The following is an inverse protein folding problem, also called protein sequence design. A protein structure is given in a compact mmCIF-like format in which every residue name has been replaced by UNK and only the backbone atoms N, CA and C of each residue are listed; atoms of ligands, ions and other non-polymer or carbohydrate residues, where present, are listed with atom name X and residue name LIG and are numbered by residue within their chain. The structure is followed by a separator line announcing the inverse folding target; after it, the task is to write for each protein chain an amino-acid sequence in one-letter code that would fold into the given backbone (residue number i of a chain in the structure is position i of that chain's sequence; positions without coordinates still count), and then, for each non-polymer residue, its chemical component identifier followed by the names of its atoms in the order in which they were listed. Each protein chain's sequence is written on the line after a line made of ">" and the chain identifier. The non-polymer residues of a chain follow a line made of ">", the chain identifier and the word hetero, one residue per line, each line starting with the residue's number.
data_IF_228381828062
#
_entry.id   IF_228381828062
#
_cell.length_a   1.000
_cell.length_b   1.000
_cell.length_c   1.000
_cell.angle_alpha   90.00
_cell.angle_beta   90.00
_cell.angle_gamma   90.00
#
_symmetry.space_group_name_H-M   'P 1'
#
loop_
_entity.id
_entity.type
_entity.pdbx_description
1 polymer ?
#
# COMPACT_ATOMS: atom_id res chain seq x y z
N UNK A 1 3.59 6.94 -14.17
CA UNK A 1 3.06 6.01 -12.95
C UNK A 1 3.96 4.50 -13.11
N UNK A 2 4.13 4.12 -12.09
CA UNK A 2 4.09 2.21 -12.12
C UNK A 2 3.82 2.00 -10.58
N UNK A 3 3.47 0.06 -11.29
CA UNK A 3 2.87 -0.58 -10.06
C UNK A 3 4.15 -1.73 -9.72
N UNK A 4 3.96 -1.70 -8.41
CA UNK A 4 4.52 -3.37 -8.07
C UNK A 4 3.61 -3.93 -7.48
N UNK A 5 3.78 -5.86 -8.24
CA UNK A 5 2.78 -6.81 -7.60
C UNK A 5 3.90 -7.14 -6.10
N UNK A 6 3.04 -7.40 -5.17
CA UNK A 6 3.14 -8.00 -3.81
C UNK A 6 3.01 -9.41 -3.99
N UNK A 7 4.03 -10.38 -3.45
CA UNK A 7 3.86 -12.26 -3.51
C UNK A 7 4.14 -12.46 -1.88
N UNK A 8 3.89 -13.24 -1.70
CA UNK A 8 4.55 -13.98 -0.30
C UNK A 8 4.91 -15.01 -1.20
N UNK A 9 5.86 -15.50 -0.02
CA UNK A 9 6.73 -17.00 -0.17
C UNK A 9 6.27 -18.40 -1.14
N UNK A 10 5.60 -18.44 -1.48
CA UNK A 10 4.76 -19.37 -2.28
C UNK A 10 4.38 -18.39 -4.02
N UNK A 11 4.87 -17.35 -4.02
CA UNK A 11 4.24 -16.66 -5.27
C UNK A 11 3.35 -16.46 -5.42
N UNK A 12 2.21 -16.33 -4.53
CA UNK A 12 0.72 -15.87 -4.42
C UNK A 12 0.34 -14.39 -4.53
N UNK A 13 -0.21 -13.65 -5.02
CA UNK A 13 -0.37 -12.37 -4.95
C UNK A 13 -0.89 -11.40 -3.87
N UNK A 14 -0.48 -10.81 -2.83
CA UNK A 14 -1.01 -10.61 -1.94
C UNK A 14 -1.85 -9.00 -2.26
N UNK A 15 -1.00 -8.44 -2.92
CA UNK A 15 -1.62 -7.21 -3.40
C UNK A 15 -0.81 -6.66 -4.30
N UNK A 16 -0.72 -4.68 -4.36
CA UNK A 16 -0.08 -4.71 -4.99
C UNK A 16 -0.17 -3.00 -4.16
N UNK A 17 1.09 -2.25 -5.19
CA UNK A 17 1.52 -0.81 -4.75
C UNK A 17 1.49 0.02 -6.11
N UNK A 18 0.68 0.93 -5.98
CA UNK A 18 1.00 1.79 -7.32
C UNK A 18 1.69 3.63 -7.13
N UNK A 19 2.47 3.69 -7.81
CA UNK A 19 3.13 5.02 -7.05
C UNK A 19 2.66 6.09 -8.57
N UNK A 20 2.15 7.42 -7.96
CA UNK A 20 1.34 8.25 -8.45
C UNK A 20 2.34 9.14 -8.66
N UNK A 21 2.31 9.90 -9.93
CA UNK A 21 3.40 10.75 -10.22
C UNK A 21 4.07 12.11 -9.14
N UNK A 22 3.33 12.62 -8.33
CA UNK A 22 3.47 12.77 -7.16
C UNK A 22 4.10 11.95 -6.33
N UNK A 23 4.54 11.03 -6.05
CA UNK A 23 5.15 10.06 -5.14
C UNK A 23 4.44 9.22 -4.31
N UNK A 24 2.98 9.60 -3.81
CA UNK A 24 1.64 9.21 -2.98
C UNK A 24 2.12 7.84 -4.00
N UNK A 25 1.95 6.70 -2.58
CA UNK A 25 2.10 5.39 -3.24
C UNK A 25 0.10 4.89 -2.53
N UNK A 26 -0.18 3.75 -2.99
CA UNK A 26 -1.79 3.43 -3.33
C UNK A 26 -1.28 1.80 -2.63
N UNK A 27 -1.80 1.54 -1.32
CA UNK A 27 -1.57 -0.25 -1.30
C UNK A 27 -2.95 -0.64 -1.85
N UNK A 28 -3.01 -1.41 -2.56
CA UNK A 28 -4.03 -2.73 -2.64
C UNK A 28 -3.96 -4.00 -2.61
N UNK A 29 -5.18 -4.40 -1.55
CA UNK A 29 -4.93 -5.87 -2.05
C UNK A 29 -5.24 -7.01 -3.27
N UNK A 30 -4.90 -8.18 -3.16
CA UNK A 30 -5.01 -8.84 -3.86
C UNK A 30 -6.73 -9.25 -5.38
N UNK A 31 -7.67 -7.93 -4.18
CA UNK A 31 -8.89 -7.72 -5.25
C UNK A 31 -8.91 -6.47 -5.44
N UNK A 32 -7.75 -6.04 -5.88
CA UNK A 32 -7.46 -4.40 -5.85
C UNK A 32 -8.22 -3.42 -4.91
N UNK A 33 -8.80 -3.92 -3.46
CA UNK A 33 -9.19 -2.96 -2.78
C UNK A 33 -8.14 -2.01 -1.96
N UNK A 34 -8.66 -1.13 -1.96
CA UNK A 34 -7.84 0.01 -1.44
C UNK A 34 -7.59 -0.14 0.18
N UNK A 35 -5.84 -0.37 0.57
CA UNK A 35 -6.06 -0.93 2.13
C UNK A 35 -5.36 0.02 3.01
N UNK A 36 -4.52 1.35 1.79
CA UNK A 36 -4.22 2.08 2.70
C UNK A 36 -3.38 3.26 1.13
N UNK A 37 -2.63 4.38 1.99
CA UNK A 37 -2.17 5.62 1.27
C UNK A 37 -0.87 5.81 1.94
N UNK A 38 0.47 5.85 1.44
CA UNK A 38 1.99 6.35 1.79
C UNK A 38 2.18 7.69 0.82
N UNK A 39 2.05 8.73 2.31
CA UNK A 39 2.27 10.06 1.67
C UNK A 39 3.96 10.18 2.20
N UNK A 40 4.66 10.54 0.63
CA UNK A 40 5.82 10.87 1.25
C UNK A 40 6.66 12.06 1.46
N UNK A 41 5.61 13.07 1.07
CA UNK A 41 6.00 14.39 1.76
C UNK A 41 5.82 15.01 3.44
N UNK A 42 4.75 14.13 3.56
CA UNK A 42 4.82 13.53 5.45
C UNK A 42 5.52 12.70 6.38
N UNK A 43 5.42 12.07 5.07
CA UNK A 43 6.22 10.78 5.20
C UNK A 43 5.13 9.69 6.76
N UNK A 44 3.97 9.62 6.19
CA UNK A 44 2.91 9.18 7.46
C UNK A 44 1.98 7.81 6.50
N UNK A 45 2.00 6.86 6.56
CA UNK A 45 1.00 5.73 5.71
C UNK A 45 -0.65 6.34 6.68
N UNK A 46 -1.63 6.29 5.47
CA UNK A 46 -2.74 6.30 5.97
C UNK A 46 -3.84 4.56 5.98
N UNK A 47 -4.81 4.39 6.52
CA UNK A 47 -5.88 3.43 6.11
C UNK A 47 -6.65 3.85 5.05
N UNK A 48 -7.36 3.06 4.95
CA UNK A 48 -8.35 3.50 3.51
C UNK A 48 -9.18 4.28 3.86
N UNK A 49 -9.46 4.51 5.21
CA UNK A 49 -10.10 6.09 5.79
C UNK A 49 -9.36 7.34 6.24
N UNK A 50 -8.44 7.01 4.92
CA UNK A 50 -7.03 8.48 5.99
C UNK A 50 -6.69 8.58 7.37
N UNK A 51 -7.05 7.86 7.64
CA UNK A 51 -6.55 8.17 9.28
C UNK A 51 -5.04 7.18 9.19
N UNK A 52 -4.05 8.27 9.96
CA UNK A 52 -2.78 8.30 9.94
C UNK A 52 -2.74 6.94 11.58
N UNK A 53 -1.81 5.89 10.73
CA UNK A 53 -1.89 4.68 10.95
C UNK A 53 -0.24 4.68 11.42
N UNK A 54 0.88 5.12 10.67
CA UNK A 54 1.79 4.85 11.11
C UNK A 54 3.17 5.91 10.64
N UNK A 55 4.11 6.30 10.94
CA UNK A 55 5.13 7.04 10.31
C UNK A 55 6.06 5.93 9.05
N UNK A 56 6.41 6.74 8.19
CA UNK A 56 6.89 5.47 7.35
C UNK A 56 5.83 5.02 6.25
N UNK A 57 6.46 4.59 5.13
CA UNK A 57 6.02 3.22 4.50
C UNK A 57 5.73 1.78 4.93
N UNK A 58 4.76 1.75 5.34
CA UNK A 58 4.07 0.34 5.82
C UNK A 58 2.96 0.06 4.78
N UNK A 59 2.73 0.13 3.66
CA UNK A 59 1.84 -0.12 2.96
C UNK A 59 1.90 -2.05 2.91
N UNK A 60 2.97 -2.72 3.20
CA UNK A 60 2.85 -3.74 2.71
C UNK A 60 2.66 -4.33 3.92
N UNK A 61 2.78 -3.81 4.89
CA UNK A 61 1.80 -4.84 6.22
C UNK A 61 0.32 -4.33 6.02
N UNK A 62 0.01 -3.45 5.65
CA UNK A 62 -1.77 -3.04 5.39
C UNK A 62 -2.02 -3.80 4.21
N UNK A 63 -1.67 -4.33 3.55
CA UNK A 63 -1.82 -5.47 2.72
C UNK A 63 -1.63 -6.69 2.82
N UNK A 64 -1.02 -7.22 3.46
CA UNK A 64 -0.80 -8.55 4.04
C UNK A 64 -1.77 -8.98 5.09
N UNK A 65 -2.27 -7.83 5.98
CA UNK A 65 -3.39 -7.94 6.95
C UNK A 65 -4.85 -7.78 6.42
N UNK A 66 -5.03 -7.59 4.89
CA UNK A 66 -6.56 -7.68 4.10
C UNK A 66 -6.16 -8.50 3.36
N UNK A 67 -5.53 -9.70 3.08
CA UNK A 67 -5.58 -10.50 2.32
C UNK A 67 -5.62 -12.28 2.99
#
# INVERSE_FOLDING_TARGET
>A
MSQITIKDRHFRIVGYIDTRPDGVKVGKDAKYRIVGYYEPKSNVTKDAHYRIVAHGDILSSLITDAS
#
